data_IF_314892796433
#
_entry.id   IF_314892796433
#
_cell.length_a   1.000
_cell.length_b   1.000
_cell.length_c   1.000
_cell.angle_alpha   90.00
_cell.angle_beta   90.00
_cell.angle_gamma   90.00
#
_symmetry.space_group_name_H-M   'P 1'
#
loop_
_entity.id
_entity.type
_entity.pdbx_description
1 polymer ?
#
# COMPACT_ATOMS: atom_id res chain seq x y z
N UNK A 1 -3.76 8.13 15.26
CA UNK A 1 -3.63 7.52 14.01
C UNK A 1 -2.62 6.10 14.67
N UNK A 2 -2.93 4.79 14.44
CA UNK A 2 -1.73 3.75 14.44
C UNK A 2 -0.23 4.14 13.96
N UNK A 3 0.78 3.39 14.02
CA UNK A 3 2.12 3.67 12.97
C UNK A 3 1.90 2.87 11.89
N UNK A 4 1.22 1.38 12.08
CA UNK A 4 0.91 0.70 10.75
C UNK A 4 0.16 1.36 9.90
N UNK A 5 -1.00 2.00 10.13
CA UNK A 5 -2.03 3.02 9.64
C UNK A 5 -0.96 3.95 8.52
N UNK A 6 -0.28 4.56 9.17
CA UNK A 6 0.32 5.56 8.37
C UNK A 6 1.10 5.18 7.29
N UNK A 7 1.38 4.20 6.69
CA UNK A 7 2.15 3.63 5.54
C UNK A 7 1.52 4.10 4.51
N UNK A 8 0.16 3.71 4.48
CA UNK A 8 -0.31 3.99 3.01
C UNK A 8 -0.41 5.35 2.39
N UNK A 9 -0.68 6.46 2.94
CA UNK A 9 -0.46 7.85 2.58
C UNK A 9 1.22 8.34 3.07
N UNK A 10 1.96 7.60 3.80
CA UNK A 10 3.73 7.99 3.82
C UNK A 10 4.13 7.50 2.70
N UNK A 11 4.24 6.30 2.05
CA UNK A 11 4.61 5.82 0.89
C UNK A 11 3.88 6.55 -0.43
N UNK A 12 2.66 6.71 -0.10
CA UNK A 12 1.98 7.11 -1.29
C UNK A 12 3.14 8.75 -2.09
N UNK A 13 2.84 9.57 -0.60
CA UNK A 13 3.47 10.95 -1.01
C UNK A 13 5.40 10.54 -1.03
N UNK A 14 5.78 9.88 -0.88
CA UNK A 14 7.03 9.42 -0.60
C UNK A 14 7.73 8.86 -2.61
N UNK A 15 7.02 8.26 -3.15
CA UNK A 15 6.76 8.43 -4.23
C UNK A 15 6.81 9.72 -5.10
N UNK A 16 5.44 9.97 -4.75
CA UNK A 16 4.73 10.99 -5.71
C UNK A 16 5.99 12.40 -5.83
N UNK A 17 6.67 12.54 -4.58
CA UNK A 17 7.46 13.29 -4.15
C UNK A 17 8.84 12.97 -4.89
N UNK A 18 9.13 11.62 -5.12
CA UNK A 18 10.85 11.17 -5.66
C UNK A 18 10.19 11.60 -7.38
N UNK A 19 9.06 10.91 -7.73
CA UNK A 19 8.80 11.11 -8.87
C UNK A 19 8.83 12.93 -9.34
N UNK A 20 7.91 13.99 -8.79
CA UNK A 20 7.71 15.28 -8.96
C UNK A 20 8.68 16.25 -8.41
N UNK A 21 9.57 15.62 -7.34
CA UNK A 21 10.01 16.64 -6.39
C UNK A 21 11.78 17.29 -6.77
N UNK A 22 12.38 15.97 -8.03
CA UNK A 22 13.37 16.34 -7.83
C UNK A 22 13.61 16.51 -9.36
N UNK A 23 12.80 17.37 -9.99
CA UNK A 23 13.04 18.51 -10.91
C UNK A 23 13.62 19.50 -10.56
N UNK A 24 15.16 19.35 -10.15
CA UNK A 24 16.15 20.70 -10.23
C UNK A 24 16.18 21.93 -10.97
N UNK A 25 15.30 22.75 -10.40
CA UNK A 25 15.45 23.96 -11.21
C UNK A 25 16.89 24.59 -11.22
N UNK A 26 17.18 24.66 -12.72
CA UNK A 26 18.68 25.20 -12.42
C UNK A 26 18.15 26.91 -11.79
N UNK A 27 19.50 27.00 -11.28
CA UNK A 27 19.64 27.70 -9.99
C UNK A 27 19.92 29.20 -10.64
N UNK A 28 18.40 29.86 -10.89
CA UNK A 28 18.92 31.52 -11.17
C UNK A 28 19.31 31.93 -9.50
N UNK A 29 20.08 32.41 -9.47
CA UNK A 29 20.80 33.63 -8.03
C UNK A 29 19.70 34.50 -7.73
N UNK A 30 19.11 34.26 -6.49
CA UNK A 30 18.52 35.44 -6.02
C UNK A 30 17.17 35.46 -5.63
N UNK A 31 16.17 34.58 -5.14
CA UNK A 31 15.12 34.88 -4.44
C UNK A 31 14.94 33.23 -3.54
N UNK A 32 15.34 33.14 -2.23
CA UNK A 32 14.81 32.06 -1.39
C UNK A 32 13.33 31.40 -1.25
N UNK A 33 13.03 31.22 -2.46
CA UNK A 33 11.25 31.15 -2.02
C UNK A 33 11.15 29.34 -2.24
N UNK A 34 10.32 29.19 -1.66
CA UNK A 34 10.37 27.35 -1.56
C UNK A 34 9.43 26.30 -2.69
N UNK A 35 10.79 26.24 -3.64
CA UNK A 35 10.09 25.71 -5.26
C UNK A 35 10.52 24.24 -4.65
N UNK A 36 10.37 24.00 -3.75
CA UNK A 36 10.64 21.74 -3.63
C UNK A 36 8.59 21.69 -3.37
N UNK A 37 8.04 22.43 -3.32
CA UNK A 37 6.83 21.97 -2.67
C UNK A 37 5.87 22.52 -3.95
N UNK A 38 6.04 23.50 -4.67
CA UNK A 38 4.84 23.71 -5.47
C UNK A 38 4.28 22.36 -6.38
N UNK A 39 4.89 21.57 -6.63
CA UNK A 39 4.36 20.39 -7.82
C UNK A 39 3.17 19.66 -7.32
N UNK A 40 2.96 19.95 -5.92
CA UNK A 40 1.71 19.30 -4.98
C UNK A 40 0.56 19.82 -5.60
N UNK A 41 0.82 21.38 -5.96
CA UNK A 41 -0.74 21.84 -6.48
C UNK A 41 -1.24 21.86 -7.88
N UNK A 42 -0.58 20.17 -8.90
CA UNK A 42 -0.89 19.97 -9.57
C UNK A 42 -0.93 18.47 -9.73
N UNK A 43 -1.16 18.04 -8.61
CA UNK A 43 -1.05 16.40 -8.27
C UNK A 43 -2.45 16.34 -7.46
N UNK A 44 -3.08 15.45 -7.91
CA UNK A 44 -4.19 14.68 -7.41
C UNK A 44 -4.33 13.26 -6.70
N UNK A 45 -4.64 13.26 -5.86
CA UNK A 45 -4.89 11.80 -5.03
C UNK A 45 -5.89 11.31 -5.09
N UNK A 46 -6.76 10.48 -4.91
CA UNK A 46 -7.60 9.44 -4.70
C UNK A 46 -7.65 8.58 -3.11
N UNK A 47 -8.72 8.93 -1.86
CA UNK A 47 -8.51 7.73 -1.14
C UNK A 47 -10.13 6.96 -1.64
N UNK A 48 -10.11 5.49 -1.90
CA UNK A 48 -11.10 4.88 -2.52
C UNK A 48 -11.98 4.63 -1.06
N UNK A 49 -11.49 4.36 -0.18
CA UNK A 49 -11.92 3.84 0.65
C UNK A 49 -11.62 4.72 2.14
N UNK A 50 -11.84 5.71 2.15
CA UNK A 50 -11.67 7.03 2.76
C UNK A 50 -12.02 7.06 4.74
N UNK A 51 -13.22 6.42 4.96
CA UNK A 51 -14.07 6.91 5.92
C UNK A 51 -12.94 5.99 7.18
N UNK A 52 -12.68 6.45 8.38
CA UNK A 52 -13.24 7.93 8.82
C UNK A 52 -12.13 9.18 8.39
N UNK A 53 -11.18 9.08 7.97
CA UNK A 53 -10.74 9.77 7.32
C UNK A 53 -8.99 9.95 7.62
N UNK A 54 -8.64 8.78 8.70
CA UNK A 54 -7.28 8.99 9.59
C UNK A 54 -6.51 8.98 8.15
N UNK A 55 -6.47 7.79 7.09
CA UNK A 55 -4.98 7.88 6.15
C UNK A 55 -4.83 9.21 5.16
N UNK A 56 -6.64 9.61 5.15
CA UNK A 56 -7.21 10.71 3.97
C UNK A 56 -6.11 12.04 4.73
N UNK A 57 -6.54 12.65 5.94
CA UNK A 57 -5.81 13.38 6.60
C UNK A 57 -4.56 13.28 6.56
N UNK A 58 -3.93 12.43 6.96
CA UNK A 58 -2.78 11.88 6.93
C UNK A 58 -1.77 12.36 5.43
N UNK A 59 -2.57 11.83 4.43
CA UNK A 59 -2.03 11.96 2.83
C UNK A 59 -2.14 13.80 2.88
N UNK A 60 -3.31 14.60 3.11
CA UNK A 60 -3.18 16.07 3.40
C UNK A 60 -1.94 16.37 3.47
N UNK A 61 -1.69 15.87 4.72
CA UNK A 61 -0.59 16.99 5.91
C UNK A 61 0.57 16.71 4.91
N UNK A 62 0.75 15.34 4.23
CA UNK A 62 2.35 15.07 3.39
C UNK A 62 2.00 15.65 2.20
N UNK A 63 0.68 16.47 1.14
CA UNK A 63 0.52 17.07 0.63
C UNK A 63 0.78 18.57 0.80
N UNK A 64 1.27 19.02 2.73
CA UNK A 64 0.81 20.37 2.70
C UNK A 64 -0.14 21.37 2.58
N UNK A 65 -1.69 20.36 2.53
CA UNK A 65 -2.64 21.10 1.65
C UNK A 65 -3.14 21.76 0.54
N UNK A 66 -1.73 21.19 -0.20
CA UNK A 66 -2.03 21.43 -1.77
C UNK A 66 -2.73 20.24 -2.62
N UNK A 67 -3.15 20.80 -3.99
CA UNK A 67 -3.42 19.74 -4.62
C UNK A 67 -4.84 19.69 -4.61
N UNK A 68 -5.17 17.96 -4.92
CA UNK A 68 -7.30 17.90 -4.73
C UNK A 68 -6.71 16.14 -3.75
N UNK A 69 -7.71 16.11 -2.60
CA UNK A 69 -7.71 14.39 -2.48
C UNK A 69 -9.23 14.61 -2.57
N UNK A 70 -9.62 13.11 -3.58
CA UNK A 70 -10.93 13.10 -4.02
C UNK A 70 -11.12 11.52 -2.59
N UNK A 71 -11.99 11.63 -1.75
CA UNK A 71 -11.94 11.07 -0.91
C UNK A 71 -13.71 10.25 -0.66
N UNK A 72 -13.29 9.33 -0.97
CA UNK A 72 -14.86 7.97 -1.46
C UNK A 72 -15.11 7.13 -0.13
N UNK A 73 -16.45 7.15 0.21
CA UNK A 73 -17.00 6.15 0.80
C UNK A 73 -18.49 6.05 0.65
N UNK A 74 -19.00 4.77 0.87
CA UNK A 74 -20.15 4.46 0.23
C UNK A 74 -21.59 4.79 1.59
N UNK A 75 -20.97 4.72 2.71
CA UNK A 75 -21.66 4.93 3.89
C UNK A 75 -21.02 6.80 4.55
N UNK A 76 -22.99 7.00 4.26
CA UNK A 76 -22.97 8.62 4.40
C UNK A 76 -22.85 8.98 6.21
N UNK A 77 -23.10 8.16 6.85
CA UNK A 77 -22.54 8.26 8.55
C UNK A 77 -21.16 8.06 8.70
N UNK A 78 -20.74 7.40 7.78
CA UNK A 78 -18.88 7.23 8.09
C UNK A 78 -18.05 8.02 7.65
N UNK A 79 -18.93 8.82 6.54
CA UNK A 79 -18.17 9.73 5.69
C UNK A 79 -19.00 11.17 6.22
N UNK A 80 -19.70 11.43 7.34
CA UNK A 80 -19.75 12.81 8.22
C UNK A 80 -18.62 12.76 9.19
N UNK A 81 -18.21 11.26 9.76
CA UNK A 81 -17.44 11.32 10.59
C UNK A 81 -15.78 11.54 9.88
N UNK A 82 -15.62 11.07 8.78
CA UNK A 82 -14.59 11.98 7.86
C UNK A 82 -14.88 13.23 7.90
N UNK A 83 -15.47 14.09 7.22
CA UNK A 83 -15.89 15.47 7.29
C UNK A 83 -15.29 16.17 8.53
N UNK A 84 -16.31 15.49 9.47
CA UNK A 84 -15.74 16.29 11.00
C UNK A 84 -14.19 16.55 11.46
N UNK A 85 -13.40 15.23 10.88
CA UNK A 85 -12.32 14.84 11.41
C UNK A 85 -11.13 15.59 10.08
N UNK A 86 -11.40 15.86 9.22
CA UNK A 86 -11.19 16.36 8.36
C UNK A 86 -11.25 18.08 8.73
N UNK A 87 -12.41 18.48 9.08
CA UNK A 87 -12.62 19.59 9.24
C UNK A 87 -11.67 20.51 10.57
N UNK A 88 -11.55 19.21 11.46
CA UNK A 88 -11.00 19.52 12.83
C UNK A 88 -9.53 19.54 12.34
N UNK A 89 -8.78 18.48 11.63
CA UNK A 89 -7.33 18.11 11.62
C UNK A 89 -6.67 19.58 10.67
N UNK A 90 -7.79 20.49 10.11
CA UNK A 90 -7.52 21.65 9.31
C UNK A 90 -6.99 21.25 7.81
N UNK A 91 -7.83 20.45 7.29
CA UNK A 91 -7.39 19.92 5.72
C UNK A 91 -8.52 20.59 4.97
N UNK A 92 -7.82 21.25 3.89
CA UNK A 92 -8.51 21.69 2.66
C UNK A 92 -8.41 21.74 1.30
N UNK A 93 -7.48 20.90 1.41
CA UNK A 93 -7.72 20.09 0.00
C UNK A 93 -7.96 19.17 -0.50
N UNK A 94 -9.43 18.23 0.29
CA UNK A 94 -9.83 16.98 0.62
C UNK A 94 -11.53 17.31 0.43
N UNK A 95 -11.88 16.72 -1.06
CA UNK A 95 -12.97 16.53 -1.25
C UNK A 95 -14.08 15.30 -0.92
N UNK A 96 -14.66 15.24 -0.06
CA UNK A 96 -15.19 14.12 0.51
C UNK A 96 -16.89 14.05 -0.44
N UNK A 97 -16.99 12.28 -0.85
CA UNK A 97 -18.21 12.17 -2.23
C UNK A 97 -18.81 10.86 -1.32
N UNK A 98 -19.91 10.47 -1.02
CA UNK A 98 -20.93 9.61 -0.83
C UNK A 98 -20.80 9.10 -1.91
N UNK A 99 -19.93 8.08 -2.23
CA UNK A 99 -20.27 6.89 -3.53
C UNK A 99 -19.42 5.94 -3.28
N UNK A 100 -19.97 5.23 -3.73
CA UNK A 100 -19.05 3.67 -4.54
C UNK A 100 -18.03 4.17 -5.42
N UNK A 101 -16.83 3.56 -4.80
CA UNK A 101 -15.66 3.71 -5.85
C UNK A 101 -15.50 2.69 -7.25
N UNK A 102 -15.87 1.94 -6.88
CA UNK A 102 -15.99 0.75 -8.03
C UNK A 102 -17.38 1.63 -9.56
N UNK A 103 -17.95 2.32 -8.48
CA UNK A 103 -18.96 3.27 -9.55
C UNK A 103 -18.73 4.54 -10.52
N UNK A 104 -17.47 4.77 -10.01
CA UNK A 104 -16.93 5.71 -10.37
C UNK A 104 -16.25 6.00 -11.68
N UNK A 105 -16.64 6.89 -12.60
CA UNK A 105 -16.19 6.56 -13.97
C UNK A 105 -14.78 7.50 -13.86
N UNK A 106 -13.66 6.37 -14.27
CA UNK A 106 -12.19 6.94 -13.73
C UNK A 106 -11.59 7.79 -15.50
N UNK A 107 -12.46 7.63 -16.10
CA UNK A 107 -12.36 8.82 -17.30
C UNK A 107 -13.07 9.98 -17.36
N UNK A 108 -13.54 10.32 -16.55
CA UNK A 108 -14.22 11.65 -15.69
C UNK A 108 -12.88 12.61 -16.36
N UNK A 109 -12.94 13.78 -16.73
CA UNK A 109 -11.53 14.78 -16.46
C UNK A 109 -11.45 15.24 -14.94
N UNK A 110 -12.62 15.21 -14.28
CA UNK A 110 -12.51 15.70 -12.31
C UNK A 110 -11.03 14.91 -12.17
N UNK A 111 -10.85 13.39 -12.89
CA UNK A 111 -9.62 12.79 -12.34
C UNK A 111 -8.34 12.87 -13.14
N UNK A 112 -8.37 13.41 -13.99
CA UNK A 112 -7.31 13.59 -15.19
C UNK A 112 -5.90 13.67 -14.38
N UNK A 113 -5.90 14.65 -13.39
CA UNK A 113 -4.73 14.84 -12.67
C UNK A 113 -4.55 13.65 -11.51
N UNK A 114 -5.22 13.01 -11.33
CA UNK A 114 -4.97 11.84 -10.09
C UNK A 114 -3.48 11.00 -11.08
N UNK A 115 -2.37 11.37 -9.96
CA UNK A 115 -1.32 10.47 -9.85
C UNK A 115 -1.04 9.23 -8.93
N UNK A 116 -1.76 9.62 -7.60
CA UNK A 116 -1.82 8.25 -6.73
C UNK A 116 -2.87 8.29 -6.06
N UNK A 117 -3.76 6.67 -5.32
CA UNK A 117 -4.38 6.00 -5.16
C UNK A 117 -4.28 5.15 -3.55
N UNK A 118 -4.72 5.80 -2.79
CA UNK A 118 -5.23 4.72 -1.29
C UNK A 118 -6.07 3.82 -1.54
N UNK A 119 -5.94 2.55 -1.40
CA UNK A 119 -6.71 1.32 -1.16
C UNK A 119 -6.54 0.82 -0.20
N UNK A 120 -7.85 1.33 0.79
CA UNK A 120 -7.67 0.45 2.38
C UNK A 120 -8.72 0.37 2.65
N UNK A 121 -9.74 -0.97 1.42
CA UNK A 121 -10.91 -1.15 1.80
C UNK A 121 -10.82 -1.97 3.10
N UNK A 122 -12.46 -2.17 3.40
CA UNK A 122 -12.91 -3.43 4.32
C UNK A 122 -12.00 -4.58 4.63
N UNK A 123 -11.53 -5.04 5.70
CA UNK A 123 -10.25 -5.95 5.93
C UNK A 123 -11.22 -6.92 7.06
N UNK A 124 -10.76 -7.92 7.14
CA UNK A 124 -11.54 -9.10 8.47
C UNK A 124 -11.26 -8.31 9.59
N UNK A 125 -10.19 -7.11 9.93
CA UNK A 125 -9.47 -6.58 11.23
C UNK A 125 -8.64 -7.45 11.98
N UNK A 126 -8.36 -8.77 11.11
CA UNK A 126 -7.66 -9.83 12.31
C UNK A 126 -6.14 -9.31 13.14
N UNK A 127 -5.75 -7.90 12.22
CA UNK A 127 -4.80 -7.42 12.42
C UNK A 127 -4.55 -6.79 14.15
N UNK A 128 -5.88 -6.70 14.26
CA UNK A 128 -6.27 -5.59 15.63
C UNK A 128 -6.41 -5.95 16.91
N UNK A 129 -5.23 -6.14 17.81
CA UNK A 129 -5.40 -6.64 18.93
C UNK A 129 -7.13 -6.89 19.43
N UNK A 130 -7.50 -5.51 19.73
CA UNK A 130 -8.67 -6.10 20.54
C UNK A 130 -9.92 -6.29 19.62
N UNK A 131 -9.37 -6.55 18.26
CA UNK A 131 -10.81 -7.47 18.05
C UNK A 131 -10.00 -9.00 17.56
N UNK A 132 -8.95 -8.80 17.40
CA UNK A 132 -8.26 -10.24 16.86
C UNK A 132 -8.14 -11.25 17.92
N UNK A 133 -8.28 -10.70 19.47
CA UNK A 133 -8.08 -11.33 20.26
C UNK A 133 -9.61 -12.66 20.78
N UNK A 134 -10.74 -12.01 19.60
CA UNK A 134 -12.26 -12.40 20.09
C UNK A 134 -12.44 -13.39 18.47
N UNK A 135 -11.60 -12.83 17.26
CA UNK A 135 -11.74 -13.93 16.35
C UNK A 135 -11.52 -15.61 16.75
N UNK A 136 -9.93 -15.10 17.42
CA UNK A 136 -9.29 -16.48 17.60
C UNK A 136 -9.25 -16.86 19.09
N UNK A 137 -10.56 -16.52 19.19
CA UNK A 137 -10.86 -17.50 21.04
C UNK A 137 -12.44 -18.16 20.08
N UNK A 138 -13.08 -17.96 19.01
CA UNK A 138 -14.07 -18.74 18.52
C UNK A 138 -14.00 -19.52 17.66
N UNK A 139 -13.43 -21.26 18.13
CA UNK A 139 -13.40 -21.98 17.63
C UNK A 139 -14.84 -22.65 17.73
N UNK A 140 -15.50 -22.15 15.95
CA UNK A 140 -17.00 -22.57 15.78
C UNK A 140 -17.41 -23.77 15.90
N UNK A 141 -18.24 -24.39 15.81
CA UNK A 141 -18.55 -25.46 15.38
C UNK A 141 -18.95 -25.72 13.85
N UNK A 142 -18.45 -26.61 12.72
CA UNK A 142 -18.15 -26.72 11.31
C UNK A 142 -18.90 -25.48 11.08
N UNK A 143 -20.30 -25.18 10.82
CA UNK A 143 -20.75 -24.13 9.95
C UNK A 143 -20.20 -22.76 10.33
N UNK A 144 -20.08 -21.88 11.59
CA UNK A 144 -19.78 -20.96 11.92
C UNK A 144 -17.77 -20.75 10.85
N UNK A 145 -17.08 -21.64 11.22
CA UNK A 145 -15.86 -21.53 10.66
C UNK A 145 -16.19 -21.35 9.07
N UNK A 146 -16.82 -22.02 7.87
CA UNK A 146 -17.56 -21.90 7.19
C UNK A 146 -17.97 -20.95 6.94
N UNK A 147 -18.84 -20.45 7.57
CA UNK A 147 -19.49 -18.62 7.60
C UNK A 147 -18.42 -17.66 7.25
N UNK A 148 -17.22 -17.76 8.16
CA UNK A 148 -16.00 -16.86 8.89
C UNK A 148 -14.95 -17.21 7.29
N UNK A 149 -15.34 -18.37 6.97
CA UNK A 149 -14.57 -18.90 5.77
C UNK A 149 -14.76 -17.71 4.10
N UNK A 150 -16.15 -18.02 4.02
CA UNK A 150 -16.99 -17.49 2.69
C UNK A 150 -17.36 -15.77 3.53
N UNK A 151 -17.22 -15.68 3.97
CA UNK A 151 -16.71 -13.81 5.10
C UNK A 151 -15.28 -13.05 4.41
N UNK A 152 -14.35 -14.12 4.71
CA UNK A 152 -12.84 -13.47 4.52
C UNK A 152 -12.71 -13.95 2.95
N UNK A 153 -12.94 -14.56 2.27
CA UNK A 153 -13.48 -14.54 0.66
C UNK A 153 -14.17 -13.41 0.08
N UNK A 154 -15.16 -12.93 0.51
CA UNK A 154 -15.39 -12.00 0.07
C UNK A 154 -15.26 -10.64 0.23
N UNK A 155 -14.70 -10.77 0.88
CA UNK A 155 -13.17 -9.21 1.68
C UNK A 155 -12.51 -9.20 0.88
N UNK A 156 -11.56 -10.27 0.37
CA UNK A 156 -10.68 -10.54 -0.62
C UNK A 156 -11.03 -10.20 -1.75
N UNK A 157 -12.40 -10.58 -2.13
CA UNK A 157 -12.79 -10.32 -3.54
C UNK A 157 -13.25 -8.64 -3.61
N UNK A 158 -13.70 -8.62 -2.87
CA UNK A 158 -13.87 -7.07 -3.02
C UNK A 158 -12.52 -6.15 -2.89
N UNK A 159 -11.74 -6.46 -2.05
CA UNK A 159 -10.62 -6.05 -2.07
C UNK A 159 -9.72 -6.27 -3.45
N UNK A 160 -9.59 -7.24 -4.50
CA UNK A 160 -9.46 -7.57 -5.82
C UNK A 160 -9.73 -6.30 -6.58
N UNK A 161 -11.54 -6.05 -6.31
CA UNK A 161 -11.90 -5.10 -7.34
C UNK A 161 -11.48 -3.72 -7.37
N UNK A 162 -11.87 -3.61 -6.08
CA UNK A 162 -11.38 -2.05 -5.39
C UNK A 162 -9.82 -1.64 -6.49
N UNK A 163 -8.93 -2.63 -6.08
CA UNK A 163 -7.02 -2.18 -6.87
C UNK A 163 -7.66 -2.12 -7.90
N UNK A 164 -7.89 -3.15 -8.42
CA UNK A 164 -8.26 -3.41 -10.26
C UNK A 164 -8.48 -1.87 -10.53
N UNK A 165 -9.87 -1.61 -10.58
CA UNK A 165 -10.93 -0.43 -10.45
C UNK A 165 -9.71 0.89 -10.10
N UNK A 166 -8.82 0.96 -9.32
CA UNK A 166 -7.55 2.34 -9.12
C UNK A 166 -7.14 2.50 -10.19
N UNK A 167 -5.85 0.63 -10.67
CA UNK A 167 -4.97 1.08 -11.62
C UNK A 167 -5.81 1.12 -12.96
N UNK A 168 -7.21 1.07 -13.47
CA UNK A 168 -7.85 1.46 -14.08
C UNK A 168 -7.95 3.07 -14.25
N UNK A 169 -7.67 3.62 -13.61
CA UNK A 169 -7.33 5.57 -13.89
C UNK A 169 -5.78 5.53 -14.65
N UNK A 170 -6.77 6.48 -16.08
CA UNK A 170 -5.79 6.42 -17.03
C UNK A 170 -4.46 7.40 -16.62
N UNK A 171 -4.65 8.32 -15.37
CA UNK A 171 -3.91 9.28 -15.25
C UNK A 171 -2.09 8.25 -13.81
N UNK A 172 -3.22 7.48 -13.36
CA UNK A 172 -2.77 6.78 -11.55
C UNK A 172 -1.35 6.49 -12.53
N UNK A 173 -0.62 6.67 -11.13
CA UNK A 173 0.62 6.26 -11.23
C UNK A 173 1.42 5.39 -10.19
N UNK A 174 1.04 5.67 -9.00
CA UNK A 174 0.80 4.45 -7.70
C UNK A 174 -0.73 4.57 -7.33
N UNK A 175 -0.42 3.41 -6.61
CA UNK A 175 -1.57 2.45 -6.20
C UNK A 175 -1.18 1.95 -4.86
N UNK A 176 -1.56 2.47 -3.76
CA UNK A 176 -1.44 2.19 -2.43
C UNK A 176 -2.04 1.21 -1.86
N UNK A 177 -2.06 -0.40 -1.88
CA UNK A 177 -2.73 -1.46 -1.35
C UNK A 177 -2.73 -1.72 0.18
N UNK A 178 -3.61 -1.45 1.14
CA UNK A 178 -3.44 -1.68 2.56
C UNK A 178 -4.69 -2.42 2.82
N UNK A 179 -4.32 -3.54 4.33
CA UNK A 179 -5.17 -3.96 5.18
C UNK A 179 -4.74 -4.10 6.39
N UNK A 180 -5.79 -4.39 7.42
CA UNK A 180 -5.97 -4.50 8.88
C UNK A 180 -5.62 -5.76 9.15
N UNK A 181 -5.22 -6.44 8.21
CA UNK A 181 -5.60 -8.32 8.44
C UNK A 181 -4.29 -9.31 8.33
N UNK A 182 -3.88 -9.92 9.12
CA UNK A 182 -3.19 -10.87 9.11
C UNK A 182 -3.09 -12.11 8.11
N UNK A 183 -4.53 -12.11 7.41
CA UNK A 183 -4.58 -13.43 6.58
C UNK A 183 -3.89 -13.21 4.88
N UNK A 184 -3.39 -14.23 4.46
CA UNK A 184 -3.37 -13.89 3.00
C UNK A 184 -3.80 -13.72 1.81
N UNK A 185 -5.19 -14.37 2.41
CA UNK A 185 -6.12 -14.12 1.11
C UNK A 185 -6.43 -12.45 1.30
N UNK A 186 -6.26 -12.14 1.99
CA UNK A 186 -6.70 -10.48 1.84
C UNK A 186 -5.14 -9.54 1.75
N UNK A 187 -3.96 -10.04 1.29
CA UNK A 187 -2.60 -9.26 1.68
C UNK A 187 -2.68 -9.89 0.23
N UNK A 188 -1.17 -10.86 0.48
CA UNK A 188 -0.18 -11.36 -0.62
C UNK A 188 -1.65 -11.95 -1.57
N UNK A 189 -2.44 -12.63 -1.32
CA UNK A 189 -3.66 -13.68 -2.54
C UNK A 189 -4.30 -12.35 -3.51
N UNK A 190 -4.34 -11.26 -3.25
CA UNK A 190 -4.76 -9.92 -3.73
C UNK A 190 -3.89 -9.53 -4.55
N UNK A 191 -3.02 -8.98 -4.21
CA UNK A 191 -1.78 -8.79 -4.81
C UNK A 191 -1.06 -9.80 -6.24
N UNK A 192 -1.45 -10.73 -5.36
CA UNK A 192 -0.98 -11.86 -6.49
C UNK A 192 -1.99 -11.65 -7.90
N UNK A 193 -3.22 -11.68 -7.35
CA UNK A 193 -4.13 -11.87 -8.22
C UNK A 193 -4.43 -10.90 -8.81
N UNK A 194 -4.37 -9.17 -8.59
CA UNK A 194 -4.09 -7.72 -9.34
C UNK A 194 -3.10 -8.27 -10.31
N UNK A 195 -1.66 -8.47 -9.90
CA UNK A 195 -0.49 -8.84 -10.74
C UNK A 195 -0.89 -9.22 -12.01
N UNK A 196 -1.69 -10.45 -12.09
CA UNK A 196 -2.08 -11.13 -12.87
C UNK A 196 -3.50 -10.61 -14.24
N UNK A 197 -3.99 -9.82 -13.46
CA UNK A 197 -4.94 -9.02 -13.76
C UNK A 197 -4.49 -7.96 -15.21
N UNK A 198 -5.72 -7.68 -15.85
CA UNK A 198 -5.19 -6.98 -17.33
C UNK A 198 -5.13 -5.33 -17.03
N UNK A 199 -5.13 -5.36 -15.97
CA UNK A 199 -5.32 -3.67 -15.31
C UNK A 199 -3.69 -3.71 -14.97
N UNK A 200 -3.12 -4.65 -14.72
CA UNK A 200 -1.53 -4.59 -13.82
C UNK A 200 -0.72 -5.08 -14.73
N UNK A 201 -0.95 -5.93 -15.65
CA UNK A 201 -0.08 -6.92 -16.65
C UNK A 201 0.44 -5.65 -17.53
N UNK A 202 1.90 -5.40 -17.95
CA UNK A 202 2.49 -5.05 -18.66
C UNK A 202 2.28 -3.37 -18.26
N UNK A 203 1.59 -3.13 -17.45
CA UNK A 203 1.07 -1.62 -16.93
C UNK A 203 1.76 -1.50 -15.59
N UNK A 204 2.10 -2.39 -14.65
CA UNK A 204 2.47 -1.69 -13.51
C UNK A 204 3.16 -2.98 -13.03
N UNK A 205 4.32 -2.35 -11.71
CA UNK A 205 5.23 -3.28 -11.31
C UNK A 205 5.20 -3.03 -9.53
N UNK A 206 5.19 -4.25 -8.89
CA UNK A 206 5.60 -3.82 -7.38
C UNK A 206 6.35 -2.85 -7.20
N UNK A 207 6.53 -1.70 -6.08
CA UNK A 207 7.22 -1.01 -5.72
C UNK A 207 8.17 -1.60 -4.58
N UNK A 208 9.17 -1.38 -4.20
CA UNK A 208 10.08 -2.26 -2.99
C UNK A 208 9.48 -0.87 -2.20
N UNK A 209 8.75 -1.25 -1.41
CA UNK A 209 8.24 -0.07 -0.18
C UNK A 209 8.95 -0.30 1.13
N UNK A 210 9.65 0.78 1.89
CA UNK A 210 9.73 1.27 2.83
C UNK A 210 10.98 -0.65 3.35
N UNK A 211 12.04 0.02 2.26
CA UNK A 211 13.62 -1.12 2.36
C UNK A 211 14.12 -1.08 3.03
N UNK A 212 13.99 -0.55 3.98
CA UNK A 212 14.90 -0.66 5.32
C UNK A 212 13.87 -1.55 6.66
N UNK A 213 12.52 -1.61 6.32
CA UNK A 213 11.55 -2.46 7.01
C UNK A 213 11.61 -3.63 7.05
N UNK A 214 12.21 -4.09 8.10
CA UNK A 214 12.41 -5.55 8.33
C UNK A 214 11.35 -6.63 7.90
N UNK A 215 10.07 -6.33 8.55
CA UNK A 215 8.74 -7.03 8.04
C UNK A 215 8.28 -7.27 6.83
N UNK A 216 8.20 -8.11 5.98
CA UNK A 216 7.91 -8.46 4.42
C UNK A 216 6.71 -9.23 4.30
N UNK A 217 6.48 -9.15 3.15
CA UNK A 217 5.21 -9.66 2.56
C UNK A 217 5.54 -11.50 2.77
N UNK A 218 4.70 -12.47 2.78
CA UNK A 218 4.70 -13.93 2.88
C UNK A 218 4.18 -14.70 2.03
N UNK A 219 5.10 -15.68 1.32
CA UNK A 219 4.23 -17.03 0.69
C UNK A 219 3.14 -17.28 1.36
N UNK A 220 2.23 -18.41 0.59
CA UNK A 220 0.90 -19.03 1.17
C UNK A 220 1.56 -20.31 2.37
N UNK A 221 2.75 -20.81 1.31
CA UNK A 221 3.39 -22.30 2.11
C UNK A 221 4.28 -21.82 3.22
N UNK A 222 4.68 -20.36 3.50
CA UNK A 222 5.38 -20.06 4.50
C UNK A 222 4.70 -19.48 6.05
N UNK A 223 3.19 -18.84 5.77
CA UNK A 223 2.36 -18.55 6.41
C UNK A 223 1.59 -20.16 6.56
N UNK A 224 1.50 -21.02 5.63
CA UNK A 224 0.96 -21.87 6.15
C UNK A 224 1.87 -23.21 7.48
N UNK A 225 2.95 -22.50 6.73
CA UNK A 225 4.03 -23.62 7.92
C UNK A 225 4.11 -23.00 9.00
N UNK A 226 3.93 -21.62 9.27
CA UNK A 226 3.91 -20.92 10.51
C UNK A 226 2.97 -20.94 11.29
N UNK A 227 1.45 -21.18 10.47
CA UNK A 227 0.55 -21.97 11.78
C UNK A 227 0.53 -23.18 12.09
N UNK A 228 0.69 -24.36 11.41
CA UNK A 228 1.50 -25.39 12.13
C UNK A 228 2.62 -25.41 13.19
N UNK A 229 3.17 -24.79 12.88
CA UNK A 229 4.66 -24.83 13.76
C UNK A 229 4.85 -23.84 15.06
N UNK A 230 3.30 -23.78 15.45
CA UNK A 230 3.16 -22.72 16.52
C UNK A 230 3.49 -22.95 17.72
N UNK A 231 4.69 -22.64 18.01
CA UNK A 231 5.64 -22.73 18.97
C UNK A 231 6.97 -21.91 19.07
N UNK A 232 7.66 -21.85 18.15
CA UNK A 232 9.04 -21.25 18.05
C UNK A 232 9.00 -20.16 16.90
N UNK A 233 9.67 -18.75 17.49
CA UNK A 233 10.71 -18.43 16.43
C UNK A 233 10.17 -17.83 15.22
N UNK A 234 9.88 -16.29 15.07
CA UNK A 234 10.30 -15.76 13.49
C UNK A 234 11.45 -15.87 13.42
N UNK A 235 11.59 -16.80 12.31
CA UNK A 235 12.37 -16.83 10.86
C UNK A 235 11.98 -15.91 9.62
N UNK A 236 13.27 -15.12 9.63
CA UNK A 236 13.00 -14.04 8.73
C UNK A 236 13.30 -14.59 7.57
N UNK A 237 12.47 -15.08 6.66
CA UNK A 237 12.84 -15.23 5.57
C UNK A 237 13.59 -14.07 4.34
N UNK A 238 14.75 -14.39 4.38
CA UNK A 238 15.55 -13.95 3.31
C UNK A 238 15.50 -14.85 1.71
N UNK A 239 14.75 -14.29 0.90
CA UNK A 239 14.60 -15.12 -0.14
C UNK A 239 13.94 -14.50 -1.67
N UNK A 240 14.38 -14.45 -2.61
CA UNK A 240 14.08 -13.77 -3.99
C UNK A 240 11.55 -13.85 -4.17
N UNK A 241 11.81 -13.14 -4.61
CA UNK A 241 10.20 -12.85 -5.01
C UNK A 241 9.34 -11.15 -4.85
N UNK A 242 7.86 -11.31 -5.07
CA UNK A 242 7.46 -10.13 -5.50
C UNK A 242 7.05 -9.63 -4.32
N UNK A 243 6.50 -11.10 -3.52
CA UNK A 243 6.27 -10.90 -1.81
C UNK A 243 6.92 -9.79 -0.95
N UNK A 244 8.34 -9.92 -1.28
CA UNK A 244 9.35 -9.35 -0.29
C UNK A 244 9.26 -7.37 -0.98
N UNK A 245 8.54 -7.12 -1.52
CA UNK A 245 8.37 -5.78 -1.99
C UNK A 245 7.43 -5.32 -1.23
N UNK A 246 5.99 -6.00 -0.77
CA UNK A 246 5.86 -5.81 0.02
C UNK A 246 6.00 -5.72 1.97
N UNK A 247 5.13 -4.88 2.65
CA UNK A 247 5.17 -5.03 3.64
C UNK A 247 4.42 -5.47 4.91
N UNK A 248 4.66 -6.18 5.90
CA UNK A 248 3.84 -6.66 6.99
C UNK A 248 4.28 -6.14 8.44
N UNK A 249 3.38 -5.90 8.97
CA UNK A 249 4.06 -5.66 10.51
C UNK A 249 3.63 -6.40 11.63
N UNK A 250 3.63 -6.68 12.82
CA UNK A 250 3.87 -7.45 13.78
C UNK A 250 3.07 -7.23 15.60
N UNK A 251 2.16 -7.56 15.69
CA UNK A 251 1.73 -6.07 16.92
C UNK A 251 3.00 -6.40 18.05
N UNK A 252 3.71 -7.66 18.11
CA UNK A 252 4.34 -7.61 19.57
C UNK A 252 5.88 -6.97 19.06
N UNK A 253 6.51 -7.45 17.68
CA UNK A 253 7.71 -6.60 17.39
C UNK A 253 7.71 -5.36 17.27
N UNK A 254 6.52 -4.84 15.85
CA UNK A 254 6.66 -3.56 15.45
C UNK A 254 5.96 -2.51 16.59
N UNK A 255 5.40 -3.05 17.49
CA UNK A 255 4.39 -2.21 18.40
C UNK A 255 3.24 -1.38 17.58
N UNK A 256 2.67 -1.63 16.99
CA UNK A 256 1.51 -1.16 16.13
C UNK A 256 0.06 -2.17 15.72
N UNK A 257 -0.40 -2.19 15.07
CA UNK A 257 -1.54 -3.25 14.90
C UNK A 257 -0.86 -3.99 13.47
N UNK A 258 -1.19 -5.33 13.40
CA UNK A 258 -1.04 -6.39 12.35
C UNK A 258 -1.41 -5.45 11.13
N UNK A 259 -0.59 -5.26 10.15
CA UNK A 259 -1.21 -4.60 8.81
C UNK A 259 -0.43 -4.67 7.64
N UNK A 260 -0.72 -4.91 6.56
CA UNK A 260 -0.13 -5.06 5.71
C UNK A 260 -0.39 -3.85 4.37
N UNK A 261 0.87 -3.97 3.34
CA UNK A 261 0.91 -2.43 2.80
C UNK A 261 1.90 -3.01 1.21
N UNK A 262 1.42 -2.52 0.20
CA UNK A 262 1.72 -2.54 -1.01
C UNK A 262 1.77 -1.68 -1.62
N UNK A 263 2.77 -1.22 -2.91
CA UNK A 263 2.60 -0.14 -3.82
C UNK A 263 2.64 -0.53 -5.19
N UNK A 264 1.92 -0.70 -6.27
CA UNK A 264 1.95 -0.50 -7.46
C UNK A 264 2.44 0.81 -8.05
N UNK A 265 3.39 0.48 -8.73
CA UNK A 265 3.96 1.54 -9.65
C UNK A 265 3.35 1.42 -11.16
N UNK A 266 3.50 2.15 -12.11
CA UNK A 266 2.85 2.40 -13.09
C UNK A 266 4.39 2.44 -13.99
N UNK A 267 4.10 1.28 -15.20
CA UNK A 267 5.65 1.20 -16.17
C UNK A 267 5.64 2.59 -17.25
N UNK A 268 6.59 3.33 -17.10
CA UNK A 268 6.75 4.34 -18.21
C UNK A 268 7.35 3.89 -19.44
N UNK A 269 6.37 4.42 -20.18
CA UNK A 269 6.57 3.77 -22.13
C UNK A 269 8.57 4.10 -22.14
N UNK A 270 9.10 3.20 -21.99
CA UNK A 270 10.48 3.05 -22.61
C UNK A 270 11.50 2.28 -21.04
N UNK A 271 11.20 2.23 -20.11
CA UNK A 271 11.26 1.38 -18.91
C UNK A 271 11.51 -0.16 -19.09
N UNK A 272 10.10 -0.81 -20.21
CA UNK A 272 10.02 -2.30 -19.75
C UNK A 272 10.76 -2.56 -19.92
N UNK A 273 12.11 -2.74 -20.89
CA UNK A 273 13.40 -3.42 -20.97
C UNK A 273 14.78 -3.11 -19.98
N UNK A 274 14.40 -2.23 -19.88
CA UNK A 274 16.34 -1.68 -19.13
C UNK A 274 16.06 -1.76 -17.65
N UNK A 275 14.82 -1.38 -16.88
CA UNK A 275 14.47 -2.18 -15.61
C UNK A 275 14.98 -3.65 -15.14
N UNK A 276 15.06 -4.37 -15.62
CA UNK A 276 14.76 -5.76 -15.35
C UNK A 276 16.32 -6.47 -15.79
N UNK A 277 17.04 -5.73 -16.68
CA UNK A 277 18.38 -6.30 -16.95
C UNK A 277 19.51 -5.15 -16.06
N UNK A 278 19.07 -3.93 -15.68
CA UNK A 278 19.99 -3.49 -15.10
C UNK A 278 19.90 -3.71 -13.64
N UNK A 279 18.37 -4.02 -12.71
CA UNK A 279 18.30 -4.69 -11.77
C UNK A 279 19.25 -6.10 -11.58
N UNK A 280 18.90 -6.87 -12.14
CA UNK A 280 20.07 -8.51 -12.50
C UNK A 280 20.49 -8.15 -12.89
N UNK A 281 21.70 -7.45 -13.22
CA UNK A 281 23.08 -7.22 -13.11
C UNK A 281 24.07 -6.71 -11.73
N UNK A 282 22.79 -5.53 -11.05
CA UNK A 282 23.38 -5.10 -9.61
C UNK A 282 23.25 -6.23 -8.36
N UNK A 283 21.89 -6.98 -8.93
CA UNK A 283 22.09 -7.79 -7.65
C UNK A 283 22.76 -9.47 -8.29
N UNK A 284 23.21 -9.56 -9.41
CA UNK A 284 24.31 -9.99 -9.75
C UNK A 284 25.78 -10.12 -9.09
N UNK A 285 26.33 -8.67 -8.83
CA UNK A 285 27.40 -7.89 -8.78
C UNK A 285 27.46 -7.78 -6.90
N UNK A 286 26.33 -7.86 -6.51
CA UNK A 286 26.37 -7.66 -5.06
C UNK A 286 26.23 -9.18 -4.54
N UNK A 287 25.43 -10.19 -5.39
CA UNK A 287 25.88 -11.81 -5.14
C UNK A 287 27.22 -12.40 -5.20
N UNK A 288 27.94 -12.13 -5.85
CA UNK A 288 29.33 -12.24 -6.31
C UNK A 288 30.26 -11.51 -5.25
N UNK A 289 29.94 -10.72 -4.58
CA UNK A 289 30.84 -10.26 -3.59
C UNK A 289 30.73 -10.65 -2.37
N UNK A 290 29.65 -10.67 -2.18
CA UNK A 290 29.23 -11.58 -0.64
C UNK A 290 30.03 -12.68 -0.26
N UNK A 291 29.84 -13.78 -1.74
CA UNK A 291 30.12 -14.87 -1.70
C UNK A 291 31.82 -14.96 -1.61
N UNK A 292 32.37 -13.73 -2.25
CA UNK A 292 34.01 -13.84 -1.67
C UNK A 292 34.13 -12.89 -0.85
N UNK A 293 33.58 -12.64 0.11
CA UNK A 293 33.32 -12.11 1.44
C UNK A 293 33.39 -13.60 2.55
N UNK A 294 32.37 -14.34 2.70
CA UNK A 294 32.02 -15.66 3.01
C UNK A 294 33.91 -16.45 2.85
N UNK A 295 34.15 -16.89 1.94
CA UNK A 295 34.92 -17.32 1.75
C UNK A 295 36.41 -17.35 1.78
N UNK A 296 36.33 -15.68 1.91
CA UNK A 296 37.62 -15.09 2.96
C UNK A 296 37.75 -15.14 4.91
N UNK A 297 36.67 -15.54 4.81
CA UNK A 297 36.29 -15.59 6.24
C UNK A 297 36.53 -17.25 6.62
N UNK A 298 36.04 -17.65 6.08
CA UNK A 298 36.33 -19.39 6.27
C UNK A 298 37.88 -20.18 6.07
N UNK A 299 38.49 -19.35 5.32
CA UNK A 299 40.14 -19.02 5.19
C UNK A 299 40.97 -19.09 6.16
N UNK A 300 40.42 -18.06 7.29
CA UNK A 300 41.26 -17.75 8.12
C UNK A 300 40.51 -18.18 9.84
#
# INVERSE_FOLDING_TARGET
>A
QDKGSCFPAFILSSCLKERYGEKKGEEKKGKKKRKGEAFWEEIHAIDACAAPGNKTSHLSAMMHNKGRIFAFDRDAKRLQHLKENVSRLGCHNITSRCADFLAVDHHSKEYAKVRGIICDPSCSGSGITSRGGDMRKKKGKGEEEEEEAKRLENLANFQKKVVKKALSFPGVEYVCYSTCSIHYMENEGVVKDVLESEECKNKFILKNVLPQFKGRGKTKEEQEKEREEKGEGRQDGVGEGWERRCVRTDPEEDKCIGFFVACFERVRDGKAKKGVEEEEEEEAITTHEKRREEKRREEK
#
